data_IF_070556064451
#
_entry.id   IF_070556064451
#
_cell.length_a   1.000
_cell.length_b   1.000
_cell.length_c   1.000
_cell.angle_alpha   90.00
_cell.angle_beta   90.00
_cell.angle_gamma   90.00
#
_symmetry.space_group_name_H-M   'P 1'
#
loop_
_entity.id
_entity.type
_entity.pdbx_description
1 polymer ?
#
# COMPACT_ATOMS: atom_id res chain seq x y z
N UNK A 1 52.68 -5.57 6.47
CA UNK A 1 52.00 -5.99 8.17
C UNK A 1 51.04 -4.75 8.25
N UNK A 2 50.93 -3.67 7.18
CA UNK A 2 50.15 -2.77 7.34
C UNK A 2 48.73 -2.62 6.05
N UNK A 3 48.70 -3.64 5.83
CA UNK A 3 47.28 -3.57 4.13
C UNK A 3 46.18 -4.91 5.02
N UNK A 4 46.38 -4.69 6.02
CA UNK A 4 45.28 -5.95 6.82
C UNK A 4 43.63 -5.00 7.11
N UNK A 5 43.99 -3.13 7.20
CA UNK A 5 42.95 -2.49 7.83
C UNK A 5 41.69 -1.94 6.61
N UNK A 6 42.22 -2.28 5.21
CA UNK A 6 41.42 -1.89 4.50
C UNK A 6 40.23 -2.96 4.18
N UNK A 7 40.08 -4.23 4.76
CA UNK A 7 39.18 -5.08 4.00
C UNK A 7 38.06 -5.19 4.10
N UNK A 8 37.39 -4.85 5.74
CA UNK A 8 36.24 -4.95 6.34
C UNK A 8 34.77 -3.83 6.03
N UNK A 9 34.60 -3.81 5.31
CA UNK A 9 34.42 -2.41 4.88
C UNK A 9 33.09 -2.79 3.60
N UNK A 10 33.26 -3.76 3.25
CA UNK A 10 32.52 -3.73 1.99
C UNK A 10 30.86 -4.95 2.55
N UNK A 11 30.97 -5.29 3.63
CA UNK A 11 30.05 -6.66 4.13
C UNK A 11 28.97 -5.57 4.93
N UNK A 12 28.68 -4.43 4.69
CA UNK A 12 27.67 -3.75 5.16
C UNK A 12 26.50 -3.15 4.23
N UNK A 13 27.03 -2.89 3.17
CA UNK A 13 25.88 -2.84 2.03
C UNK A 13 24.33 -3.84 1.51
N UNK A 14 24.59 -4.53 2.52
CA UNK A 14 23.45 -5.57 1.43
C UNK A 14 22.99 -5.87 2.94
N UNK A 15 22.90 -4.80 3.83
CA UNK A 15 21.81 -5.23 5.07
C UNK A 15 20.98 -4.10 5.00
N UNK A 16 20.62 -3.35 3.90
CA UNK A 16 19.84 -2.03 3.41
C UNK A 16 18.26 -2.81 3.07
N UNK A 17 18.18 -4.27 2.45
CA UNK A 17 17.23 -4.63 1.92
C UNK A 17 16.73 -5.85 2.70
N UNK A 18 15.91 -5.62 3.88
CA UNK A 18 15.22 -6.30 4.04
C UNK A 18 14.23 -7.03 3.42
N UNK A 19 14.22 -8.76 3.72
CA UNK A 19 12.80 -9.37 3.37
C UNK A 19 11.95 -8.83 3.55
N UNK A 20 11.58 -8.30 4.64
CA UNK A 20 10.55 -8.05 5.59
C UNK A 20 9.62 -6.82 4.38
N UNK A 21 10.77 -5.91 4.37
CA UNK A 21 10.33 -4.35 3.98
C UNK A 21 9.69 -4.99 2.24
N UNK A 22 11.16 -6.13 1.25
CA UNK A 22 10.02 -6.53 -0.02
C UNK A 22 9.00 -7.36 -0.50
N UNK A 23 8.96 -7.86 1.50
CA UNK A 23 8.00 -8.53 1.01
C UNK A 23 6.26 -7.92 1.38
N UNK A 24 6.36 -6.79 2.03
CA UNK A 24 5.62 -5.91 2.61
C UNK A 24 5.47 -5.00 1.20
N UNK A 25 6.27 -4.12 0.57
CA UNK A 25 6.06 -3.80 -0.68
C UNK A 25 5.58 -4.56 -1.98
N UNK A 26 5.54 -5.75 -2.07
CA UNK A 26 4.94 -7.09 -2.75
C UNK A 26 3.67 -7.18 -2.70
N UNK A 27 3.14 -7.18 -1.48
CA UNK A 27 2.27 -6.92 -1.12
C UNK A 27 1.08 -6.14 -0.61
N UNK A 28 1.79 -4.84 -0.70
CA UNK A 28 1.06 -3.55 -1.24
C UNK A 28 1.06 -3.18 -2.85
N UNK A 29 1.58 -3.70 -3.58
CA UNK A 29 1.44 -3.39 -5.18
C UNK A 29 0.56 -4.87 -5.36
N UNK A 30 0.54 -5.63 -4.62
CA UNK A 30 -0.76 -6.51 -5.00
C UNK A 30 -2.35 -6.57 -4.51
N UNK A 31 -2.17 -5.38 -3.67
CA UNK A 31 -3.56 -4.94 -2.52
C UNK A 31 -3.13 -3.89 -3.52
N UNK A 32 -2.73 -3.10 -4.33
CA UNK A 32 -2.90 -1.75 -5.31
C UNK A 32 -3.93 -2.25 -6.08
N UNK A 33 -3.74 -3.61 -6.86
CA UNK A 33 -4.28 -3.91 -8.07
C UNK A 33 -6.14 -4.51 -7.63
N UNK A 34 -6.04 -4.63 -6.36
CA UNK A 34 -7.72 -5.26 -5.72
C UNK A 34 -8.07 -4.18 -5.73
N UNK A 35 -7.82 -3.29 -5.32
CA UNK A 35 -8.06 -1.35 -4.30
C UNK A 35 -8.81 -0.50 -5.61
N UNK A 36 -7.54 -0.77 -6.77
CA UNK A 36 -7.42 0.09 -7.66
C UNK A 36 -9.13 0.11 -8.35
N UNK A 37 -9.34 -1.15 -8.97
CA UNK A 37 -10.71 -1.09 -9.63
C UNK A 37 -12.35 -1.05 -8.81
N UNK A 38 -12.26 -0.91 -7.65
CA UNK A 38 -12.91 -0.90 -6.54
C UNK A 38 -13.28 0.99 -6.27
N UNK A 39 -12.02 1.69 -6.24
CA UNK A 39 -12.00 2.99 -6.09
C UNK A 39 -12.20 3.63 -7.54
N UNK A 40 -12.29 2.88 -8.65
CA UNK A 40 -12.33 3.58 -10.22
C UNK A 40 -13.80 3.57 -10.40
N UNK A 41 -14.78 2.41 -9.98
CA UNK A 41 -15.90 2.81 -9.81
C UNK A 41 -16.69 4.29 -8.86
N UNK A 42 -16.17 4.96 -7.93
CA UNK A 42 -16.10 5.42 -7.29
C UNK A 42 -15.82 7.22 -7.94
N UNK A 43 -14.60 7.36 -8.15
CA UNK A 43 -13.75 8.16 -8.59
C UNK A 43 -12.62 7.75 -10.05
N UNK A 44 -13.49 8.75 -10.72
CA UNK A 44 -12.43 8.79 -11.94
C UNK A 44 -11.15 9.02 -12.33
N UNK A 45 -10.09 8.76 -13.13
CA UNK A 45 -9.11 8.78 -13.25
C UNK A 45 -8.80 10.41 -13.23
N UNK A 46 -7.51 11.15 -13.13
CA UNK A 46 -6.35 10.38 -12.40
C UNK A 46 -6.71 10.09 -10.82
N UNK A 47 -7.97 10.74 -10.14
CA UNK A 47 -8.18 10.85 -8.49
C UNK A 47 -8.14 9.52 -8.06
N UNK A 48 -8.78 8.83 -8.84
CA UNK A 48 -8.71 7.40 -8.46
C UNK A 48 -7.35 6.80 -7.88
N UNK A 49 -6.14 7.05 -8.67
CA UNK A 49 -5.25 6.68 -8.74
C UNK A 49 -4.47 6.84 -6.84
N UNK A 50 -4.56 8.30 -6.96
CA UNK A 50 -4.82 9.06 -5.73
C UNK A 50 -5.01 8.63 -4.32
N UNK A 51 -6.45 8.48 -4.48
CA UNK A 51 -7.48 8.35 -3.50
C UNK A 51 -7.11 6.48 -3.35
N UNK A 52 -6.49 5.66 -4.22
CA UNK A 52 -5.94 4.59 -3.63
C UNK A 52 -4.68 4.55 -3.31
N UNK A 53 -3.79 5.52 -3.27
CA UNK A 53 -2.40 5.79 -2.47
C UNK A 53 -2.42 6.07 -1.05
N UNK A 54 -3.74 6.90 -0.92
CA UNK A 54 -4.04 7.25 0.55
C UNK A 54 -5.01 5.78 1.24
N UNK A 55 -5.29 5.37 0.67
CA UNK A 55 -5.98 3.81 1.14
C UNK A 55 -4.69 2.96 2.10
N UNK A 56 -4.09 2.66 0.67
CA UNK A 56 -2.70 2.19 0.89
C UNK A 56 -1.90 2.63 2.24
N UNK A 57 -1.57 4.06 1.88
CA UNK A 57 -1.02 4.20 2.72
C UNK A 57 -1.76 4.34 4.50
N UNK A 58 -2.86 4.38 4.83
CA UNK A 58 -3.83 3.65 6.33
C UNK A 58 -4.23 2.37 6.36
N UNK A 59 -3.65 2.10 5.41
CA UNK A 59 -3.99 0.13 5.75
C UNK A 59 -3.00 -0.48 6.85
N UNK A 60 -3.48 -1.02 7.75
CA UNK A 60 -2.59 -1.99 8.47
C UNK A 60 -1.95 -2.83 7.27
N UNK A 61 -0.54 -3.52 7.89
CA UNK A 61 -0.12 -4.73 7.09
C UNK A 61 -1.03 -6.44 7.09
N UNK A 62 -1.86 -5.64 8.27
CA UNK A 62 -3.06 -7.31 7.82
C UNK A 62 -4.09 -7.19 6.89
N UNK A 63 -4.30 -6.09 6.97
CA UNK A 63 -5.33 -5.28 6.13
C UNK A 63 -4.64 -5.98 4.33
N UNK A 64 -3.86 -4.97 4.71
CA UNK A 64 -2.86 -5.46 3.30
C UNK A 64 -2.77 -7.05 2.55
N UNK A 65 -2.63 -7.55 3.78
CA UNK A 65 -2.64 -9.32 3.35
C UNK A 65 -4.10 -9.41 2.92
N UNK A 66 -5.11 -9.33 3.42
CA UNK A 66 -6.17 -9.72 3.48
C UNK A 66 -7.01 -8.96 2.14
N UNK A 67 -6.48 -7.86 1.21
CA UNK A 67 -6.34 -7.71 0.20
C UNK A 67 -5.79 -7.90 -0.82
N UNK A 68 -4.43 -8.81 -0.26
CA UNK A 68 -3.66 -9.40 -1.22
C UNK A 68 -4.43 -10.51 -1.92
N UNK A 69 -5.07 -11.00 -1.16
CA UNK A 69 -5.08 -12.59 -1.33
C UNK A 69 -6.08 -12.14 -2.38
N UNK A 70 -6.98 -11.26 -2.56
CA UNK A 70 -7.97 -11.22 -3.72
C UNK A 70 -7.65 -11.08 -4.94
N UNK A 71 -6.64 -10.86 -5.62
CA UNK A 71 -5.99 -10.23 -6.51
C UNK A 71 -6.58 -11.48 -7.49
N UNK A 72 -6.58 -11.14 -8.30
CA UNK A 72 -7.28 -11.91 -9.75
C UNK A 72 -9.19 -12.57 -9.70
N UNK A 73 -9.50 -12.15 -8.42
CA UNK A 73 -10.96 -12.21 -8.02
C UNK A 73 -11.68 -11.07 -8.22
N UNK A 74 -13.25 -11.39 -8.37
CA UNK A 74 -13.87 -9.79 -8.01
C UNK A 74 -13.87 -9.53 -6.77
N UNK A 75 -14.02 -8.38 -6.07
CA UNK A 75 -14.11 -8.05 -5.07
C UNK A 75 -15.39 -8.23 -4.24
N UNK A 76 -14.99 -9.34 -3.57
CA UNK A 76 -16.11 -9.97 -2.39
C UNK A 76 -16.21 -8.91 -1.51
N UNK A 77 -17.72 -9.51 -0.39
CA UNK A 77 -18.04 -8.48 0.78
C UNK A 77 -16.73 -7.74 1.59
N UNK A 78 -15.97 -8.98 2.18
CA UNK A 78 -14.89 -8.97 3.20
C UNK A 78 -14.09 -7.91 2.55
N UNK A 79 -13.87 -7.98 1.06
CA UNK A 79 -12.84 -7.05 0.15
C UNK A 79 -12.98 -5.28 0.16
N UNK A 80 -14.71 -5.55 0.26
CA UNK A 80 -14.84 -4.11 0.11
C UNK A 80 -15.61 -3.37 1.33
N UNK A 81 -15.96 -4.46 2.41
CA UNK A 81 -15.60 -3.82 3.81
C UNK A 81 -14.28 -2.98 4.35
N UNK A 82 -13.62 -4.10 3.85
CA UNK A 82 -11.77 -3.92 4.31
C UNK A 82 -11.53 -2.48 3.74
N UNK A 83 -11.47 -2.17 2.12
CA UNK A 83 -11.30 -0.83 2.09
C UNK A 83 -11.99 0.07 2.79
N UNK A 84 -13.64 0.04 2.83
CA UNK A 84 -14.20 0.99 3.30
C UNK A 84 -13.85 0.93 4.27
N UNK A 85 -13.71 0.43 5.56
CA UNK A 85 -12.76 0.54 6.71
C UNK A 85 -11.59 1.32 6.73
N UNK A 86 -10.67 1.26 5.83
CA UNK A 86 -9.61 1.71 5.61
C UNK A 86 -10.16 3.44 5.31
N UNK A 87 -10.86 3.40 3.94
CA UNK A 87 -11.61 4.81 3.25
C UNK A 87 -12.02 5.82 4.65
N UNK A 88 -12.91 5.03 5.28
CA UNK A 88 -13.64 5.98 6.69
C UNK A 88 -12.51 6.49 7.73
N UNK A 89 -11.50 6.51 7.96
CA UNK A 89 -10.32 6.19 8.72
C UNK A 89 -9.77 7.94 8.75
N UNK A 90 -10.12 8.54 9.86
CA UNK A 90 -9.45 9.94 9.78
C UNK A 90 -7.95 10.55 9.34
N UNK A 91 -7.65 9.29 8.87
CA UNK A 91 -5.58 10.00 8.84
C UNK A 91 -5.71 9.77 6.84
N UNK A 92 -7.06 8.63 6.98
CA UNK A 92 -7.48 8.81 5.23
C UNK A 92 -8.13 9.86 4.66
N UNK A 93 -9.14 10.57 5.72
CA UNK A 93 -9.36 11.72 5.12
C UNK A 93 -8.53 12.82 4.68
N UNK A 94 -7.63 12.49 5.67
CA UNK A 94 -6.61 14.22 5.91
C UNK A 94 -5.83 13.55 4.54
N UNK A 95 -5.50 12.69 4.63
CA UNK A 95 -4.74 12.04 3.16
C UNK A 95 -5.51 12.75 1.97
N UNK A 96 -6.68 12.36 1.83
CA UNK A 96 -7.26 12.66 0.40
C UNK A 96 -7.84 14.19 0.54
N UNK A 97 -8.60 14.70 1.94
CA UNK A 97 -8.06 16.35 1.57
C UNK A 97 -6.89 16.93 1.39
N UNK A 98 -5.78 16.54 1.55
CA UNK A 98 -4.41 16.87 0.97
C UNK A 98 -4.33 16.93 -0.21
N UNK A 99 -4.92 15.74 -1.03
CA UNK A 99 -4.78 15.96 -2.80
C UNK A 99 -5.63 16.14 -3.14
N UNK A 100 -6.92 17.40 -2.59
CA UNK A 100 -8.11 17.82 -3.16
C UNK A 100 -8.81 17.17 -3.20
N UNK A 101 -9.37 15.69 -2.68
CA UNK A 101 -10.21 14.85 -3.05
C UNK A 101 -11.41 14.84 -1.94
N UNK A 102 -12.51 14.90 -2.49
CA UNK A 102 -13.98 14.72 -1.36
C UNK A 102 -13.66 13.39 -1.00
N UNK A 103 -14.22 13.17 0.32
CA UNK A 103 -14.47 11.87 1.01
C UNK A 103 -15.16 10.49 -0.27
N UNK A 104 -14.49 9.52 -0.12
CA UNK A 104 -15.00 8.18 -0.46
C UNK A 104 -16.39 7.83 -0.13
N UNK A 105 -17.01 7.63 -0.96
CA UNK A 105 -18.29 6.37 -0.60
C UNK A 105 -18.33 5.24 -1.72
N UNK A 106 -18.02 4.47 -0.45
CA UNK A 106 -17.67 3.04 -1.41
C UNK A 106 -18.83 2.29 -0.92
#
# INVERSE_FOLDING_TARGET
>A
MKALAGVMVMAVAIAACSPEELATDLTRSTARTVVLPVVRDAVSPPADTLATECILNNATNAELNVLARNVGNSAGTLTIQTIRTIAERPATHACLTGQGLPPLVL
#
